data_IF_784167281966
#
_entry.id   IF_784167281966
#
_cell.length_a   1.000
_cell.length_b   1.000
_cell.length_c   1.000
_cell.angle_alpha   90.00
_cell.angle_beta   90.00
_cell.angle_gamma   90.00
#
_symmetry.space_group_name_H-M   'P 1'
#
loop_
_entity.id
_entity.type
_entity.pdbx_description
1 polymer ?
#
# COMPACT_ATOMS: atom_id res chain seq x y z
N UNK A 1 5.38 16.28 -6.77
CA UNK A 1 5.78 15.38 -8.31
C UNK A 1 5.06 14.02 -8.17
N UNK A 2 4.91 14.25 -9.46
CA UNK A 2 3.73 13.15 -10.41
C UNK A 2 4.09 11.66 -9.88
N UNK A 3 5.54 11.67 -9.62
CA UNK A 3 5.62 10.11 -9.43
C UNK A 3 5.36 9.77 -8.27
N UNK A 4 5.45 10.58 -6.97
CA UNK A 4 5.14 10.91 -5.51
C UNK A 4 3.61 10.71 -5.39
N UNK A 5 2.58 11.29 -6.56
CA UNK A 5 1.36 11.34 -6.41
C UNK A 5 0.99 9.78 -7.19
N UNK A 6 1.93 9.65 -7.95
CA UNK A 6 1.09 8.16 -8.42
C UNK A 6 1.35 7.00 -7.56
N UNK A 7 2.47 7.04 -6.70
CA UNK A 7 2.60 6.06 -5.56
C UNK A 7 1.56 6.17 -4.60
N UNK A 8 1.55 7.50 -4.50
CA UNK A 8 -0.05 7.26 -3.49
C UNK A 8 -1.39 6.95 -3.87
N UNK A 9 -1.25 7.28 -5.06
CA UNK A 9 -2.48 6.56 -5.85
C UNK A 9 -2.71 5.08 -5.55
N UNK A 10 -1.66 4.62 -6.68
CA UNK A 10 -1.36 3.15 -6.52
C UNK A 10 -1.87 2.37 -4.61
N UNK A 11 -1.10 3.41 -3.94
CA UNK A 11 -1.40 2.62 -2.57
C UNK A 11 -2.93 2.82 -2.02
N UNK A 12 -3.22 3.81 -2.37
CA UNK A 12 -4.93 3.93 -2.33
C UNK A 12 -5.88 2.29 -2.86
N UNK A 13 -5.33 2.61 -4.25
CA UNK A 13 -6.18 1.35 -4.61
C UNK A 13 -5.67 0.40 -4.12
N UNK A 14 -4.58 -0.01 -3.93
CA UNK A 14 -4.10 -1.56 -3.46
C UNK A 14 -4.85 -1.65 -2.31
N UNK A 15 -5.15 -0.47 -1.55
CA UNK A 15 -6.11 -1.03 0.12
C UNK A 15 -7.45 -0.96 -0.28
N UNK A 16 -7.78 -0.22 -1.13
CA UNK A 16 -9.54 -0.21 -2.02
C UNK A 16 -10.03 -2.15 -2.02
N UNK A 17 -8.72 -2.19 -2.90
CA UNK A 17 -8.76 -3.40 -3.49
C UNK A 17 -9.18 -4.60 -1.83
N UNK A 18 -7.79 -4.30 -1.23
CA UNK A 18 -7.66 -5.21 0.00
C UNK A 18 -8.93 -5.12 1.02
N UNK A 19 -9.69 -4.18 0.80
CA UNK A 19 -10.51 -3.91 1.95
C UNK A 19 -11.89 -4.77 1.11
N UNK A 20 -12.17 -4.85 -0.02
CA UNK A 20 -12.95 -5.18 -1.09
C UNK A 20 -13.24 -6.26 -1.09
N UNK A 21 -11.95 -7.49 -1.14
CA UNK A 21 -11.52 -8.85 -1.17
C UNK A 21 -12.10 -9.38 0.10
N UNK A 22 -10.84 -8.66 1.20
CA UNK A 22 -11.65 -9.08 2.75
C UNK A 22 -12.80 -8.82 3.02
N UNK A 23 -13.49 -8.10 2.40
CA UNK A 23 -14.85 -8.06 3.26
C UNK A 23 -15.96 -9.06 2.34
N UNK A 24 -15.60 -9.60 0.93
CA UNK A 24 -16.11 -10.81 0.36
C UNK A 24 -15.59 -11.67 1.14
N UNK A 25 -14.47 -11.93 1.42
CA UNK A 25 -13.75 -13.51 2.15
C UNK A 25 -15.23 -13.64 3.76
N UNK A 26 -15.22 -12.55 4.28
CA UNK A 26 -16.41 -12.74 5.75
C UNK A 26 -17.54 -12.55 4.89
N UNK A 27 -18.40 -12.90 3.93
CA UNK A 27 -19.73 -12.98 3.04
C UNK A 27 -19.86 -13.93 2.88
N UNK A 28 -18.62 -14.81 2.35
CA UNK A 28 -18.60 -15.77 1.77
C UNK A 28 -18.00 -17.08 2.55
N UNK A 29 -17.21 -16.81 3.29
CA UNK A 29 -16.54 -18.21 4.32
C UNK A 29 -17.07 -17.45 5.81
N UNK A 30 -17.26 -18.32 6.79
CA UNK A 30 -16.72 -18.59 8.05
C UNK A 30 -16.09 -19.08 9.04
N UNK A 31 -15.57 -18.21 9.67
CA UNK A 31 -14.98 -18.93 11.42
C UNK A 31 -13.45 -19.09 10.72
N UNK A 32 -12.92 -20.45 10.93
CA UNK A 32 -11.32 -20.57 10.22
C UNK A 32 -11.06 -20.48 9.10
N UNK A 33 -12.10 -20.54 8.48
CA UNK A 33 -11.71 -20.37 6.75
C UNK A 33 -11.87 -18.73 6.60
N UNK A 34 -12.65 -18.20 7.15
CA UNK A 34 -12.35 -16.79 6.52
C UNK A 34 -11.24 -16.30 7.52
N UNK A 35 -10.68 -16.81 8.23
CA UNK A 35 -9.49 -16.43 8.97
C UNK A 35 -8.10 -16.58 8.12
N UNK A 36 -8.25 -17.84 7.89
CA UNK A 36 -7.33 -18.11 6.72
C UNK A 36 -6.63 -17.64 5.81
N UNK A 37 -7.88 -17.17 4.46
CA UNK A 37 -7.96 -16.57 3.99
C UNK A 37 -7.62 -15.30 4.10
N UNK A 38 -8.29 -14.35 4.91
CA UNK A 38 -7.89 -13.12 5.38
C UNK A 38 -6.52 -12.90 5.85
N UNK A 39 -5.81 -13.81 6.45
CA UNK A 39 -4.57 -13.53 6.78
C UNK A 39 -3.67 -13.94 5.52
N UNK A 40 -4.08 -14.56 4.39
CA UNK A 40 -3.16 -14.95 3.82
C UNK A 40 -3.49 -13.38 2.81
N UNK A 41 -4.67 -13.22 2.63
CA UNK A 41 -4.42 -11.41 1.91
C UNK A 41 -3.98 -10.30 2.10
N UNK A 42 -4.02 -10.58 3.35
CA UNK A 42 -3.26 -9.22 4.57
C UNK A 42 -2.26 -9.70 3.84
N UNK A 43 -1.24 -10.57 3.79
CA UNK A 43 0.32 -11.07 3.68
C UNK A 43 0.55 -10.45 2.80
N UNK A 44 -0.17 -10.73 1.46
CA UNK A 44 -0.05 -10.13 0.55
C UNK A 44 0.00 -8.69 0.02
N UNK A 45 -1.08 -8.41 0.59
CA UNK A 45 -1.54 -6.86 0.70
C UNK A 45 -0.15 -6.12 1.43
N UNK A 46 0.49 -6.90 2.54
CA UNK A 46 1.43 -5.80 3.20
C UNK A 46 2.89 -6.37 2.45
N UNK A 47 2.85 -6.70 1.61
CA UNK A 47 4.03 -7.03 0.88
C UNK A 47 4.09 -6.47 -0.44
N UNK A 48 2.74 -5.68 -0.74
CA UNK A 48 2.71 -4.94 -2.00
C UNK A 48 2.99 -3.38 -1.59
N UNK A 49 2.69 -3.26 -0.69
CA UNK A 49 2.46 -1.92 0.24
C UNK A 49 3.87 -1.62 0.15
N UNK A 50 4.44 -2.44 1.17
CA UNK A 50 5.71 -2.46 1.99
C UNK A 50 6.76 -2.34 1.11
N UNK A 51 6.93 -2.68 -0.06
CA UNK A 51 7.28 -1.99 -1.29
C UNK A 51 7.19 -0.57 -2.37
N UNK A 52 5.93 -0.53 -2.38
CA UNK A 52 5.13 1.40 -2.40
C UNK A 52 5.74 2.12 -1.63
N UNK A 53 5.72 1.85 0.31
CA UNK A 53 6.16 2.56 1.03
C UNK A 53 7.37 2.56 0.63
N UNK A 54 8.47 2.06 0.51
CA UNK A 54 9.90 2.36 0.26
C UNK A 54 10.11 3.19 -0.65
N UNK A 55 8.95 2.78 -1.69
CA UNK A 55 9.39 3.70 -2.77
C UNK A 55 9.41 5.41 -2.68
N UNK A 56 8.12 5.05 -2.38
CA UNK A 56 6.92 6.09 -1.70
C UNK A 56 8.40 7.10 -0.80
N UNK A 57 9.09 6.42 0.54
CA UNK A 57 10.30 7.25 0.97
C UNK A 57 11.21 7.66 0.52
N UNK A 58 11.68 6.50 -0.84
CA UNK A 58 13.00 7.08 -1.21
C UNK A 58 12.52 8.57 -2.11
N UNK A 59 11.32 8.60 -2.83
CA UNK A 59 10.84 10.14 -3.09
C UNK A 59 11.21 11.00 -2.94
N UNK A 60 10.23 10.72 -1.35
CA UNK A 60 10.66 12.07 -0.73
C UNK A 60 11.94 12.17 0.50
N UNK A 61 12.68 11.08 0.37
CA UNK A 61 14.06 11.79 0.52
C UNK A 61 14.84 12.45 -1.09
N UNK A 62 14.42 12.18 -1.65
CA UNK A 62 15.10 13.01 -2.79
C UNK A 62 14.68 14.56 -3.00
N UNK A 63 13.05 14.50 -2.76
CA UNK A 63 12.48 15.93 -3.02
C UNK A 63 13.27 16.49 -1.93
N UNK A 64 13.68 16.35 -0.61
CA UNK A 64 13.92 16.96 0.57
C UNK A 64 15.32 17.27 -0.04
N UNK A 65 16.01 17.05 -0.27
CA UNK A 65 17.51 17.14 -1.19
C UNK A 65 17.17 18.06 -2.07
N UNK A 66 16.55 17.77 -3.06
CA UNK A 66 16.73 18.83 -3.94
C UNK A 66 16.14 20.47 -3.40
N UNK A 67 15.33 20.06 -2.36
CA UNK A 67 14.63 21.33 -1.66
C UNK A 67 16.48 21.90 -0.89
N UNK A 68 16.68 21.26 -0.13
CA UNK A 68 18.48 21.43 0.61
C UNK A 68 19.14 22.09 -0.27
N UNK A 69 19.37 22.13 -1.43
CA UNK A 69 20.63 22.28 -2.57
C UNK A 69 19.64 23.50 -3.24
N UNK A 70 18.34 23.45 -3.61
CA UNK A 70 17.91 24.87 -3.92
C UNK A 70 18.18 26.39 -3.09
N UNK A 71 18.26 26.02 -1.68
CA UNK A 71 17.69 26.86 -0.82
C UNK A 71 19.44 27.17 -0.42
N UNK A 72 20.63 26.98 -0.80
CA UNK A 72 21.99 27.62 -0.69
C UNK A 72 22.00 28.18 -2.10
#
# INVERSE_FOLDING_TARGET
>A
MEELEFIQNERLKLQEKYLKEAKNIWIEYDGIEADKKHKKLHSEYRNKDYFLEGLQAKLEDILKDIEYYKSK
#
